data_IF_287409718920
#
_entry.id   IF_287409718920
#
_cell.length_a   1.000
_cell.length_b   1.000
_cell.length_c   1.000
_cell.angle_alpha   90.00
_cell.angle_beta   90.00
_cell.angle_gamma   90.00
#
_symmetry.space_group_name_H-M   'P 1'
#
loop_
_entity.id
_entity.type
_entity.pdbx_description
1 polymer ?
#
# COMPACT_ATOMS: atom_id res chain seq x y z
N UNK A 1 -22.78 -33.35 -73.66
CA UNK A 1 -21.74 -33.96 -72.76
C UNK A 1 -20.48 -33.11 -73.34
N UNK A 2 -19.58 -33.71 -72.36
CA UNK A 2 -18.20 -32.95 -71.75
C UNK A 2 -17.15 -32.79 -72.76
N UNK A 3 -16.40 -31.63 -72.33
CA UNK A 3 -15.01 -31.77 -72.81
C UNK A 3 -14.39 -30.25 -72.09
N UNK A 4 -13.63 -30.21 -71.23
CA UNK A 4 -11.78 -30.75 -71.12
C UNK A 4 -11.49 -29.82 -71.67
N UNK A 5 -10.81 -28.63 -70.92
CA UNK A 5 -9.46 -27.98 -71.33
C UNK A 5 -9.07 -27.43 -69.75
N UNK A 6 -7.62 -28.29 -69.09
CA UNK A 6 -6.82 -28.09 -68.30
C UNK A 6 -6.36 -26.72 -68.75
N UNK A 7 -5.53 -25.67 -67.64
CA UNK A 7 -4.00 -25.34 -67.40
C UNK A 7 -3.14 -25.36 -66.11
N UNK A 8 -2.17 -25.67 -66.66
CA UNK A 8 -1.07 -25.62 -66.54
C UNK A 8 -0.66 -25.26 -64.86
N UNK A 9 -0.06 -25.93 -64.19
CA UNK A 9 0.74 -26.00 -63.27
C UNK A 9 2.01 -24.19 -63.07
N UNK A 10 2.06 -23.54 -62.33
CA UNK A 10 3.27 -22.67 -62.48
C UNK A 10 3.44 -22.64 -60.78
N UNK A 11 4.54 -23.30 -60.42
CA UNK A 11 5.22 -23.14 -58.60
C UNK A 11 5.79 -21.82 -58.56
N UNK A 12 5.31 -21.19 -57.91
CA UNK A 12 6.11 -19.87 -57.74
C UNK A 12 6.73 -20.02 -56.00
N UNK A 13 7.44 -20.52 -55.50
CA UNK A 13 8.37 -20.44 -54.48
C UNK A 13 8.74 -19.05 -54.00
N UNK A 14 7.21 -19.01 -53.00
CA UNK A 14 7.69 -17.92 -51.90
C UNK A 14 8.43 -17.95 -50.70
N UNK A 15 9.83 -18.01 -50.49
CA UNK A 15 10.13 -17.66 -49.21
C UNK A 15 9.88 -16.74 -47.95
N UNK A 16 8.96 -17.39 -47.59
CA UNK A 16 8.44 -16.36 -46.40
C UNK A 16 9.52 -15.90 -45.19
N UNK A 17 10.44 -15.26 -45.34
CA UNK A 17 10.80 -14.46 -44.17
C UNK A 17 10.12 -14.12 -43.17
N UNK A 18 10.06 -15.18 -42.05
CA UNK A 18 9.55 -14.68 -40.68
C UNK A 18 10.20 -13.85 -39.60
N UNK A 19 10.22 -12.88 -39.56
CA UNK A 19 10.71 -11.95 -39.03
C UNK A 19 9.47 -11.81 -37.89
N UNK A 20 9.42 -12.04 -36.44
CA UNK A 20 9.04 -12.31 -35.52
C UNK A 20 9.30 -11.10 -35.01
N UNK A 21 8.32 -9.96 -34.91
CA UNK A 21 9.34 -8.50 -33.94
C UNK A 21 8.40 -9.14 -32.40
N UNK A 22 8.74 -9.15 -31.71
CA UNK A 22 8.56 -9.01 -30.43
C UNK A 22 7.64 -8.32 -29.88
N UNK A 23 6.91 -8.50 -29.43
CA UNK A 23 5.54 -8.29 -28.84
C UNK A 23 5.84 -7.07 -27.57
N UNK A 24 6.44 -6.08 -28.12
CA UNK A 24 6.07 -5.35 -27.27
C UNK A 24 4.60 -5.60 -26.01
N UNK A 25 4.99 -5.68 -25.46
CA UNK A 25 3.81 -5.58 -23.74
C UNK A 25 3.44 -4.01 -23.47
N UNK A 26 2.76 -3.33 -24.08
CA UNK A 26 2.19 -2.01 -23.85
C UNK A 26 1.39 -2.68 -22.34
N UNK A 27 1.45 -2.95 -21.27
CA UNK A 27 0.59 -2.69 -20.52
C UNK A 27 -0.60 -1.71 -20.70
N UNK A 28 -1.34 -1.96 -20.53
CA UNK A 28 -2.86 -1.08 -20.39
C UNK A 28 -2.77 -0.89 -19.31
N UNK A 29 -1.85 0.61 -18.59
CA UNK A 29 -2.59 0.71 -17.30
C UNK A 29 -3.90 0.59 -16.75
N UNK A 30 -4.37 0.07 -15.73
CA UNK A 30 -5.82 -0.36 -15.55
C UNK A 30 -6.25 1.21 -15.18
N UNK A 31 -7.51 1.57 -15.83
CA UNK A 31 -8.14 2.97 -15.29
C UNK A 31 -8.82 3.02 -14.38
N UNK A 32 -7.71 3.33 -13.23
CA UNK A 32 -8.55 3.17 -11.79
C UNK A 32 -7.13 2.99 -10.66
N UNK A 33 -7.90 3.60 -9.72
CA UNK A 33 -7.03 3.85 -8.04
C UNK A 33 -7.83 3.69 -7.04
N UNK A 34 -7.17 3.31 -5.81
CA UNK A 34 -7.50 3.28 -4.38
C UNK A 34 -7.44 4.80 -3.49
N UNK A 35 -8.48 5.09 -3.41
CA UNK A 35 -8.25 6.53 -2.45
C UNK A 35 -8.62 5.58 -1.38
N UNK A 36 -7.53 6.38 -0.46
CA UNK A 36 -8.22 6.94 0.63
C UNK A 36 -7.03 7.74 1.81
N UNK A 37 -8.20 8.28 2.50
CA UNK A 37 -7.58 9.16 3.65
C UNK A 37 -6.66 9.15 4.23
N UNK A 38 -5.32 9.10 4.08
CA UNK A 38 -4.15 8.91 5.08
C UNK A 38 -4.38 9.58 5.95
N UNK A 39 -5.34 11.11 6.54
CA UNK A 39 -5.62 11.19 7.70
C UNK A 39 -6.88 11.08 7.85
N UNK A 40 -7.28 10.41 9.41
CA UNK A 40 -8.74 10.64 9.52
C UNK A 40 -9.24 11.51 10.35
N UNK A 41 -8.55 12.50 10.71
CA UNK A 41 -9.03 13.53 12.08
C UNK A 41 -9.29 13.22 13.49
N UNK A 42 -9.23 11.84 13.88
CA UNK A 42 -9.37 11.16 15.21
C UNK A 42 -7.81 10.64 15.70
N UNK A 43 -6.54 10.25 14.60
CA UNK A 43 -5.98 9.59 15.24
C UNK A 43 -4.38 9.52 14.35
N UNK A 44 -2.84 8.69 14.28
CA UNK A 44 -2.41 9.01 13.72
C UNK A 44 -2.33 7.56 12.98
N UNK A 45 -3.49 6.88 12.86
CA UNK A 45 -3.19 5.68 12.18
C UNK A 45 -2.43 5.83 10.82
N UNK A 46 -1.57 4.72 10.52
CA UNK A 46 -1.16 5.02 8.89
C UNK A 46 0.02 5.90 9.21
N UNK A 47 0.45 6.82 10.19
CA UNK A 47 1.81 7.28 10.40
C UNK A 47 2.55 6.92 11.63
N UNK A 48 3.94 7.25 11.11
CA UNK A 48 4.96 7.10 12.26
C UNK A 48 5.40 8.98 12.79
N UNK A 49 5.32 9.08 13.92
CA UNK A 49 5.90 10.07 14.15
C UNK A 49 7.85 10.22 13.99
N UNK A 50 8.57 10.88 13.05
CA UNK A 50 10.02 10.77 13.19
C UNK A 50 10.63 12.01 13.87
N UNK A 51 11.59 11.44 14.20
CA UNK A 51 12.66 12.46 14.48
C UNK A 51 11.93 14.08 15.76
N UNK A 52 11.93 13.99 16.72
CA UNK A 52 11.81 15.08 17.40
C UNK A 52 10.50 15.92 17.19
N UNK A 53 9.83 15.27 15.98
CA UNK A 53 8.29 16.50 15.49
C UNK A 53 7.52 15.85 16.82
N UNK A 54 6.64 16.55 16.88
CA UNK A 54 5.47 17.25 18.22
C UNK A 54 4.20 17.22 17.15
N UNK A 55 3.11 16.38 17.12
CA UNK A 55 1.79 17.02 16.41
C UNK A 55 0.61 16.35 17.64
N UNK A 56 -0.51 17.33 17.11
CA UNK A 56 -1.66 17.05 17.86
C UNK A 56 -3.02 17.13 17.00
N UNK A 57 -4.03 16.59 17.34
CA UNK A 57 -5.17 16.39 16.72
C UNK A 57 -5.82 17.63 17.62
N UNK A 58 -6.12 18.43 16.54
CA UNK A 58 -6.98 19.98 17.14
C UNK A 58 -8.25 20.28 15.95
N UNK A 59 -9.32 19.78 16.87
CA UNK A 59 -10.94 19.67 15.96
C UNK A 59 -10.85 19.24 14.74
N UNK A 60 -10.55 18.29 14.55
CA UNK A 60 -10.50 16.95 13.51
C UNK A 60 -9.14 17.47 12.65
N UNK A 61 -8.52 18.43 12.79
CA UNK A 61 -7.43 18.54 11.88
C UNK A 61 -6.04 18.18 12.79
N UNK A 62 -4.83 17.84 11.94
CA UNK A 62 -3.60 17.49 12.28
C UNK A 62 -2.70 18.78 12.00
N UNK A 63 -3.02 19.45 13.97
CA UNK A 63 -1.55 20.11 14.15
C UNK A 63 -0.50 19.65 14.20
N UNK A 64 0.49 20.67 12.93
CA UNK A 64 1.99 20.28 14.08
C UNK A 64 1.86 21.34 14.67
N UNK A 65 2.66 20.69 15.94
CA UNK A 65 2.86 21.62 17.41
C UNK A 65 3.92 22.04 17.71
N UNK A 66 5.09 21.70 17.87
CA UNK A 66 6.62 21.64 17.72
C UNK A 66 7.82 20.67 17.26
N UNK A 67 8.67 21.38 17.70
CA UNK A 67 10.03 20.02 17.31
C UNK A 67 10.22 20.51 15.43
N UNK A 68 11.33 19.45 15.42
CA UNK A 68 12.10 19.74 13.82
C UNK A 68 12.27 18.24 13.68
N UNK A 69 11.29 17.58 12.46
CA UNK A 69 11.35 16.52 12.25
C UNK A 69 9.94 16.05 10.85
N UNK A 70 9.27 15.28 11.08
CA UNK A 70 8.25 14.96 10.42
C UNK A 70 7.71 13.86 10.62
N UNK A 71 6.16 13.68 10.63
CA UNK A 71 4.89 12.76 9.70
C UNK A 71 5.43 11.92 8.95
N UNK A 72 5.61 10.72 8.58
CA UNK A 72 6.00 9.58 7.69
C UNK A 72 4.64 8.77 7.55
N UNK A 73 4.06 7.92 6.15
CA UNK A 73 3.19 7.42 5.98
C UNK A 73 3.49 6.27 5.77
N UNK A 74 2.69 5.28 6.48
CA UNK A 74 3.77 3.35 6.84
C UNK A 74 3.76 3.26 5.45
N UNK A 75 3.04 3.41 4.40
CA UNK A 75 3.25 3.08 3.19
C UNK A 75 3.76 3.68 1.80
N UNK A 76 4.92 3.24 0.87
CA UNK A 76 5.06 3.88 0.12
C UNK A 76 4.35 3.60 -1.26
N UNK A 77 4.60 4.95 -1.81
CA UNK A 77 3.58 4.88 -2.98
C UNK A 77 4.51 5.19 -4.18
N UNK A 78 4.21 4.53 -5.32
CA UNK A 78 4.92 4.97 -6.44
C UNK A 78 3.81 5.90 -7.77
N UNK A 79 2.95 5.63 -8.48
CA UNK A 79 1.85 6.70 -8.91
C UNK A 79 0.74 6.83 -7.78
N UNK A 80 0.12 8.05 -7.48
CA UNK A 80 -0.37 8.29 -7.05
C UNK A 80 -0.91 9.99 -7.20
N UNK A 81 -2.45 9.96 -6.68
CA UNK A 81 -3.25 11.11 -6.61
C UNK A 81 -2.87 12.05 -5.41
N UNK A 82 -2.78 13.27 -4.85
CA UNK A 82 -2.47 13.22 -3.48
C UNK A 82 -3.40 14.61 -3.25
N UNK A 83 -4.54 14.86 -2.57
CA UNK A 83 -4.76 16.00 -1.94
C UNK A 83 -4.79 16.46 -0.76
N UNK A 84 -4.27 17.49 -0.19
CA UNK A 84 -4.24 18.14 0.98
C UNK A 84 -4.54 19.32 1.07
N UNK A 85 -5.75 20.13 2.28
CA UNK A 85 -5.35 21.00 2.32
C UNK A 85 -4.92 21.64 3.48
N UNK A 86 -4.08 22.68 3.82
CA UNK A 86 -3.47 23.43 4.68
C UNK A 86 -3.74 24.88 5.58
N UNK A 87 -3.12 24.98 6.28
CA UNK A 87 -3.02 26.33 6.60
C UNK A 87 -1.97 26.72 7.43
N UNK A 88 -1.51 27.70 7.31
CA UNK A 88 -0.21 28.45 8.34
C UNK A 88 -0.99 28.94 9.22
N UNK A 89 -0.54 29.21 10.74
CA UNK A 89 -1.22 29.75 11.96
C UNK A 89 -0.67 31.15 12.30
N UNK A 90 0.86 30.74 11.35
CA UNK A 90 1.86 32.19 11.39
C UNK A 90 1.15 33.55 10.06
N UNK A 91 1.34 34.35 10.11
CA UNK A 91 0.75 35.95 8.86
C UNK A 91 2.29 35.43 8.12
N UNK A 92 3.31 35.79 8.68
CA UNK A 92 4.52 35.60 7.70
C UNK A 92 5.23 34.54 8.45
N UNK A 93 6.52 34.74 7.77
CA UNK A 93 7.93 33.94 7.91
C UNK A 93 7.41 32.46 8.54
N UNK A 94 6.80 31.35 7.55
CA UNK A 94 5.88 30.10 7.77
C UNK A 94 7.04 29.25 6.86
N UNK A 95 7.47 27.88 7.52
CA UNK A 95 7.63 27.12 6.89
C UNK A 95 7.35 25.67 7.11
N UNK A 96 7.35 24.64 6.11
CA UNK A 96 6.82 23.63 6.26
C UNK A 96 7.19 22.88 4.95
N UNK A 97 6.71 21.62 4.84
CA UNK A 97 6.51 20.63 3.43
C UNK A 97 5.76 19.47 3.11
N UNK A 98 5.48 19.03 2.43
CA UNK A 98 4.85 17.69 1.87
C UNK A 98 6.00 17.24 0.89
N UNK A 99 6.89 16.17 1.74
CA UNK A 99 7.40 14.79 1.51
C UNK A 99 6.74 14.17 0.58
N UNK A 100 7.73 13.85 -0.78
CA UNK A 100 6.93 13.00 -2.19
C UNK A 100 7.57 12.16 -2.24
N UNK A 101 7.61 10.81 -2.42
CA UNK A 101 8.57 9.32 -2.55
C UNK A 101 9.91 9.45 -1.50
N UNK A 102 9.45 10.09 -0.50
CA UNK A 102 10.89 10.64 0.54
C UNK A 102 10.84 9.16 1.28
N UNK A 103 12.38 8.80 1.02
CA UNK A 103 13.31 8.00 1.95
C UNK A 103 13.04 8.19 2.97
N UNK A 104 13.52 7.08 4.13
CA UNK A 104 13.91 6.96 5.65
C UNK A 104 15.22 7.24 5.89
N UNK A 105 15.73 8.30 5.04
CA UNK A 105 17.04 8.76 5.49
C UNK A 105 17.27 9.85 5.90
N UNK A 106 18.33 11.17 6.75
CA UNK A 106 18.81 12.04 7.21
C UNK A 106 17.63 11.96 8.97
N UNK A 107 18.71 13.10 9.14
CA UNK A 107 17.67 13.11 10.67
C UNK A 107 18.13 15.07 10.50
N UNK A 108 17.43 15.95 11.02
CA UNK A 108 15.68 15.76 10.98
C UNK A 108 15.01 15.21 10.14
N UNK A 109 15.19 15.38 8.94
CA UNK A 109 14.39 15.16 7.87
C UNK A 109 15.41 14.59 6.40
N UNK A 110 14.11 14.22 5.81
CA UNK A 110 14.73 13.11 4.14
C UNK A 110 15.61 13.67 3.99
N UNK A 111 16.17 13.43 3.07
CA UNK A 111 17.35 13.43 2.21
C UNK A 111 17.46 13.49 0.61
N UNK A 112 16.69 12.07 0.50
CA UNK A 112 16.11 11.47 -0.86
C UNK A 112 14.40 11.64 -1.34
N UNK A 113 14.11 11.91 -2.21
CA UNK A 113 13.15 12.10 -2.40
C UNK A 113 12.57 14.17 -2.76
N UNK A 114 10.69 14.31 -2.98
CA UNK A 114 11.11 15.71 -3.32
C UNK A 114 10.06 16.38 -2.23
N UNK A 115 10.54 17.73 -2.21
CA UNK A 115 9.70 18.45 -1.40
C UNK A 115 8.72 19.46 -2.14
N UNK A 116 7.26 19.42 -2.17
CA UNK A 116 6.45 20.59 -2.30
C UNK A 116 6.73 21.46 -0.98
N UNK A 117 7.04 22.85 -1.41
CA UNK A 117 7.25 23.75 0.02
C UNK A 117 6.05 24.39 0.11
N UNK A 118 5.86 24.59 1.63
CA UNK A 118 4.90 25.42 2.29
C UNK A 118 5.51 26.63 2.90
N UNK A 119 6.73 26.75 2.54
CA UNK A 119 7.50 27.83 2.99
C UNK A 119 6.59 28.83 1.76
N UNK A 120 6.99 30.25 3.14
CA UNK A 120 5.86 31.51 2.44
C UNK A 120 6.94 31.75 1.14
N UNK A 121 6.44 32.98 0.13
CA UNK A 121 6.83 33.21 -1.09
C UNK A 121 7.54 32.19 -1.98
N UNK A 122 7.04 30.65 -1.43
CA UNK A 122 7.59 29.48 -2.39
C UNK A 122 6.71 28.16 -1.84
N UNK A 123 5.58 28.69 -2.34
CA UNK A 123 4.65 27.70 -1.90
C UNK A 123 4.15 26.63 -3.02
N UNK A 124 4.33 25.55 -3.12
CA UNK A 124 3.66 24.53 -3.74
C UNK A 124 5.60 24.14 -4.70
N UNK A 125 6.17 25.12 -4.91
CA UNK A 125 7.71 24.78 -5.51
C UNK A 125 7.83 23.53 -5.37
N UNK A 126 9.03 22.64 -5.71
CA UNK A 126 10.10 21.33 -5.67
C UNK A 126 11.36 22.46 -5.90
N UNK A 127 11.90 22.63 -4.62
CA UNK A 127 13.34 23.30 -5.07
C UNK A 127 14.41 22.59 -5.80
N UNK A 128 14.50 20.95 -5.65
CA UNK A 128 15.68 20.57 -6.13
C UNK A 128 15.00 19.50 -7.65
N UNK A 129 13.57 20.22 -8.35
CA UNK A 129 13.36 19.87 -9.50
C UNK A 129 13.22 21.19 -10.37
N UNK A 130 14.29 21.60 -11.44
CA UNK A 130 13.96 22.37 -12.09
C UNK A 130 12.63 22.76 -13.10
N UNK A 131 12.16 23.76 -12.34
CA UNK A 131 10.73 24.21 -13.89
C UNK A 131 9.35 24.08 -12.95
N UNK A 132 9.85 23.31 -11.75
CA UNK A 132 8.50 22.84 -10.36
C UNK A 132 8.64 24.51 -9.59
N UNK A 133 7.79 25.55 -10.01
CA UNK A 133 7.71 27.19 -9.45
C UNK A 133 6.40 27.27 -9.55
N UNK A 134 5.87 27.68 -8.48
CA UNK A 134 4.49 28.39 -8.53
C UNK A 134 4.91 30.12 -7.82
N UNK A 135 3.53 31.19 -8.45
CA UNK A 135 3.76 32.28 -7.91
C UNK A 135 2.61 32.61 -7.59
N UNK A 136 1.75 33.32 -6.31
CA UNK A 136 1.06 33.94 -6.49
C UNK A 136 -0.37 33.24 -6.66
N UNK A 137 -0.65 31.53 -6.07
CA UNK A 137 -1.72 31.18 -6.06
C UNK A 137 -2.13 30.42 -4.90
N UNK A 138 -1.58 30.66 -3.93
CA UNK A 138 -2.26 30.79 -2.43
C UNK A 138 -2.95 32.09 -1.91
N UNK A 139 -3.66 32.13 -1.14
CA UNK A 139 -4.17 32.49 -0.37
C UNK A 139 -3.76 32.67 1.19
N UNK A 140 -2.99 33.88 1.35
CA UNK A 140 -2.07 33.90 2.97
C UNK A 140 -3.34 34.13 3.78
N UNK A 141 -2.86 33.51 4.80
CA UNK A 141 -3.67 33.00 6.05
C UNK A 141 -5.11 32.53 5.99
N UNK A 142 -4.90 31.47 5.05
CA UNK A 142 -6.29 30.84 4.78
C UNK A 142 -5.85 29.55 4.97
N UNK A 143 -7.06 29.09 4.53
CA UNK A 143 -6.95 27.51 4.10
C UNK A 143 -6.80 27.50 2.28
N UNK A 144 -5.29 26.69 2.06
CA UNK A 144 -5.02 26.08 0.90
C UNK A 144 -5.13 24.65 0.64
N UNK A 145 -5.69 24.35 -0.68
CA UNK A 145 -5.53 23.57 -1.17
C UNK A 145 -4.59 22.87 -2.55
N UNK A 146 -3.89 21.83 -1.89
CA UNK A 146 -2.93 21.46 -2.74
C UNK A 146 -3.18 19.77 -3.71
N UNK A 147 -3.37 19.90 -5.31
CA UNK A 147 -3.69 18.67 -5.32
C UNK A 147 -2.30 18.35 -6.58
N UNK A 148 -1.86 17.17 -6.06
CA UNK A 148 -0.19 16.50 -6.47
C UNK A 148 -0.48 15.29 -7.23
N UNK A 149 -0.07 15.68 -8.68
CA UNK A 149 -0.30 13.93 -9.15
C UNK A 149 1.08 13.57 -9.36
N UNK A 150 1.58 12.46 -9.43
CA UNK A 150 2.66 11.78 -9.75
C UNK A 150 3.03 10.70 -9.89
N UNK A 151 2.88 10.34 -11.16
CA UNK A 151 2.85 9.82 -12.55
C UNK A 151 4.62 9.02 -13.53
N UNK A 152 5.07 8.66 -13.24
CA UNK A 152 6.55 7.78 -13.45
C UNK A 152 7.34 8.58 -12.85
N UNK A 153 7.80 9.44 -13.75
CA UNK A 153 8.84 10.56 -13.15
C UNK A 153 8.19 12.26 -13.41
N UNK A 154 6.83 12.17 -13.30
CA UNK A 154 6.64 13.21 -13.50
C UNK A 154 5.68 13.59 -12.15
N UNK A 155 5.56 15.17 -11.59
CA UNK A 155 4.92 15.45 -11.14
C UNK A 155 3.89 16.88 -11.70
N UNK A 156 2.89 16.83 -11.45
CA UNK A 156 1.80 17.73 -11.95
C UNK A 156 1.37 18.70 -10.39
N UNK A 157 1.84 19.53 -10.39
CA UNK A 157 0.82 20.51 -9.04
C UNK A 157 -0.50 21.26 -9.56
N UNK A 158 -1.14 21.19 -8.59
CA UNK A 158 -2.46 22.18 -8.14
C UNK A 158 -2.63 23.14 -7.56
N UNK A 159 -2.56 24.45 -7.39
CA UNK A 159 -3.25 25.15 -6.10
C UNK A 159 -4.29 25.95 -5.94
N UNK A 160 -5.21 25.37 -5.47
CA UNK A 160 -6.39 26.43 -5.35
C UNK A 160 -7.14 26.24 -6.52
N UNK A 161 -7.37 25.19 -7.38
CA UNK A 161 -8.01 24.67 -8.42
C UNK A 161 -7.05 25.15 -9.71
N UNK A 162 -5.73 26.29 -9.49
CA UNK A 162 -5.31 26.88 -10.37
C UNK A 162 -3.89 25.78 -11.10
N UNK A 163 -3.75 25.50 -12.32
CA UNK A 163 -2.42 24.64 -12.52
C UNK A 163 -1.52 25.92 -12.33
N UNK A 164 -0.45 25.04 -11.46
CA UNK A 164 0.70 25.77 -11.43
C UNK A 164 1.85 24.98 -12.45
N UNK A 165 2.13 23.95 -12.08
CA UNK A 165 3.16 23.28 -13.52
C UNK A 165 3.07 21.56 -13.47
N UNK A 166 3.64 21.08 -14.59
CA UNK A 166 3.84 19.88 -14.72
C UNK A 166 4.97 19.34 -15.63
N UNK A 167 6.01 19.00 -14.67
CA UNK A 167 7.32 18.58 -15.10
C UNK A 167 7.84 16.88 -14.53
N UNK A 168 8.92 16.45 -15.23
CA UNK A 168 9.70 15.77 -15.52
C UNK A 168 10.91 15.56 -14.89
N UNK A 169 11.05 14.49 -14.05
CA UNK A 169 12.93 14.53 -13.22
C UNK A 169 12.88 13.89 -12.00
N UNK A 170 11.46 13.18 -11.93
CA UNK A 170 11.45 12.38 -10.59
C UNK A 170 12.17 11.57 -10.49
N UNK A 171 13.07 10.76 -9.86
CA UNK A 171 14.08 10.20 -9.89
C UNK A 171 13.62 8.73 -9.06
N UNK A 172 13.52 8.97 -7.64
CA UNK A 172 12.87 7.63 -6.95
C UNK A 172 11.32 7.11 -7.56
N UNK A 173 11.27 6.18 -7.69
CA UNK A 173 9.98 5.57 -8.51
C UNK A 173 9.02 4.97 -7.11
N UNK A 174 9.57 4.76 -6.21
CA UNK A 174 9.01 4.99 -4.86
C UNK A 174 8.95 5.68 -3.85
N UNK A 175 8.31 6.10 -2.10
CA UNK A 175 8.88 6.55 -1.19
C UNK A 175 7.55 7.10 -0.63
N UNK A 176 7.50 7.53 0.60
CA UNK A 176 6.83 8.03 1.52
C UNK A 176 5.83 9.26 0.78
N UNK A 177 4.81 9.19 1.79
CA UNK A 177 4.27 10.51 1.16
C UNK A 177 4.74 11.16 3.11
N UNK A 178 5.56 12.22 3.02
CA UNK A 178 5.95 13.19 4.33
C UNK A 178 5.01 14.33 4.28
N UNK A 179 4.93 14.73 6.34
CA UNK A 179 4.53 16.30 6.25
C UNK A 179 5.83 16.67 7.10
N UNK A 180 6.29 17.43 6.98
CA UNK A 180 7.20 18.56 7.38
C UNK A 180 6.80 19.03 9.00
N UNK A 181 8.06 18.67 9.90
CA UNK A 181 7.33 19.70 11.61
C UNK A 181 8.61 20.19 11.40
N UNK A 182 8.87 21.53 11.02
CA UNK A 182 10.06 22.39 11.42
C UNK A 182 9.53 23.81 12.08
N UNK A 183 8.46 23.23 13.58
CA UNK A 183 8.22 24.78 14.23
C UNK A 183 9.06 25.89 14.92
N UNK A 184 9.80 25.16 15.86
CA UNK A 184 10.84 26.71 15.90
C UNK A 184 11.24 27.63 15.08
N UNK A 185 10.90 27.37 13.70
CA UNK A 185 11.47 27.94 13.04
C UNK A 185 10.32 28.57 11.89
N UNK A 186 9.68 27.53 11.08
CA UNK A 186 8.09 27.71 10.19
C UNK A 186 7.01 27.96 11.10
N UNK A 187 6.90 27.64 12.37
CA UNK A 187 5.88 27.96 12.90
C UNK A 187 4.92 26.83 12.80
N UNK A 188 3.35 27.11 13.31
CA UNK A 188 2.62 26.14 13.18
C UNK A 188 1.61 25.88 12.01
N UNK A 189 1.32 24.80 11.75
CA UNK A 189 0.17 24.41 10.62
C UNK A 189 -0.80 23.68 10.79
N UNK A 190 -2.01 23.62 10.17
CA UNK A 190 -3.39 22.68 10.21
C UNK A 190 -3.49 22.36 9.29
N UNK A 191 -3.72 20.70 9.19
CA UNK A 191 -3.68 20.08 7.96
C UNK A 191 -4.97 19.34 8.11
N UNK A 192 -5.89 19.15 6.73
CA UNK A 192 -6.60 18.33 6.75
C UNK A 192 -7.21 17.64 5.12
N UNK A 193 -8.03 16.74 5.67
CA UNK A 193 -8.45 16.46 3.91
C UNK A 193 -7.43 15.82 3.10
N UNK A 194 -6.30 14.66 3.83
CA UNK A 194 -5.17 14.59 3.15
C UNK A 194 -5.72 12.91 3.00
N UNK A 195 -6.07 13.03 1.72
CA UNK A 195 -6.35 12.09 0.79
C UNK A 195 -5.11 11.78 -0.59
N UNK A 196 -5.67 10.21 -0.45
CA UNK A 196 -4.36 9.60 -1.44
C UNK A 196 -5.10 8.66 -2.53
N UNK A 197 -5.06 8.63 -3.82
CA UNK A 197 -5.62 7.95 -4.56
C UNK A 197 -4.54 7.48 -5.08
N UNK A 198 -4.26 5.89 -4.80
CA UNK A 198 -2.71 5.32 -5.49
C UNK A 198 -3.46 4.08 -6.68
N UNK A 199 -2.15 4.91 -7.78
CA UNK A 199 -2.59 4.72 -9.11
C UNK A 199 -2.35 2.72 -9.39
N UNK A 200 -3.01 2.06 -9.86
CA UNK A 200 -2.92 0.64 -10.14
C UNK A 200 -3.27 0.13 -9.15
N UNK A 201 -3.74 0.59 -8.09
CA UNK A 201 -4.12 -0.37 -7.02
C UNK A 201 -5.92 -0.23 -7.42
N UNK A 202 -6.61 -1.50 -6.81
CA UNK A 202 -8.00 -1.65 -6.70
C UNK A 202 -8.70 -2.19 -5.39
N UNK A 203 -9.27 -1.58 -5.06
CA UNK A 203 -10.26 -2.06 -3.80
C UNK A 203 -10.43 -3.09 -3.46
N UNK A 204 -10.16 -4.58 -2.86
CA UNK A 204 -10.67 -5.60 -3.07
C UNK A 204 -12.00 -5.91 -1.67
N UNK A 205 -12.25 -4.53 -0.77
CA UNK A 205 -13.48 -4.33 -0.23
C UNK A 205 -14.09 -3.50 -0.61
N UNK A 206 -15.09 -2.97 -0.54
CA UNK A 206 -15.93 -1.94 -0.68
C UNK A 206 -16.71 -1.39 0.03
N UNK A 207 -16.59 -2.46 1.36
CA UNK A 207 -17.65 -1.44 2.70
C UNK A 207 -19.03 -1.85 2.83
N UNK A 208 -19.59 -2.17 1.65
CA UNK A 208 -20.99 -2.71 1.73
C UNK A 208 -21.56 -4.29 1.64
N UNK A 209 -20.67 -5.11 1.11
CA UNK A 209 -20.91 -6.17 0.61
C UNK A 209 -19.36 -7.29 0.42
N UNK A 210 -19.93 -8.34 0.32
CA UNK A 210 -18.69 -9.66 0.24
C UNK A 210 -18.48 -9.38 -1.12
N UNK A 211 -19.00 -8.98 -2.25
CA UNK A 211 -18.22 -8.56 -3.89
C UNK A 211 -17.05 -8.90 -3.83
N UNK A 212 -16.59 -10.03 -5.29
CA UNK A 212 -14.82 -10.17 -5.02
C UNK A 212 -14.23 -11.42 -4.11
N UNK A 213 -15.33 -11.74 -2.69
CA UNK A 213 -15.09 -12.49 -1.73
C UNK A 213 -16.00 -13.50 -1.22
N UNK A 214 -15.80 -14.77 -1.20
CA UNK A 214 -16.78 -16.19 -0.57
C UNK A 214 -16.45 -17.12 0.51
N UNK A 215 -17.17 -17.47 1.15
CA UNK A 215 -16.55 -18.16 2.60
C UNK A 215 -16.40 -19.92 1.82
N UNK A 216 -15.10 -20.55 2.06
CA UNK A 216 -14.89 -21.27 1.72
C UNK A 216 -15.46 -22.37 1.82
N UNK A 217 -15.99 -22.97 1.11
CA UNK A 217 -17.20 -24.35 1.25
C UNK A 217 -18.24 -24.23 2.20
N UNK A 218 -18.26 -22.68 3.19
CA UNK A 218 -19.18 -22.48 3.54
C UNK A 218 -20.15 -21.30 3.36
N UNK A 219 -21.00 -20.48 3.44
CA UNK A 219 -21.61 -19.13 3.04
C UNK A 219 -20.81 -18.42 4.19
N UNK A 220 -20.42 -16.91 3.91
CA UNK A 220 -19.58 -16.29 4.56
C UNK A 220 -20.50 -15.53 5.43
N UNK A 221 -21.69 -14.96 5.68
CA UNK A 221 -22.36 -14.71 7.02
C UNK A 221 -21.97 -15.84 7.88
N UNK A 222 -21.89 -16.88 7.87
CA UNK A 222 -21.75 -17.84 8.83
C UNK A 222 -21.14 -17.25 10.03
N UNK A 223 -19.62 -17.00 9.56
CA UNK A 223 -18.74 -16.13 10.64
C UNK A 223 -18.00 -15.01 10.16
N UNK A 224 -18.69 -14.16 8.82
CA UNK A 224 -18.00 -12.94 8.73
C UNK A 224 -19.29 -11.94 8.45
N UNK A 225 -19.13 -10.66 8.87
CA UNK A 225 -20.40 -9.43 8.82
C UNK A 225 -19.24 -7.94 8.29
N UNK A 226 -20.25 -7.17 7.97
CA UNK A 226 -19.90 -5.92 7.37
C UNK A 226 -20.56 -5.08 8.58
N UNK A 227 -19.69 -4.30 8.83
CA UNK A 227 -20.03 -3.48 10.24
C UNK A 227 -19.58 -2.10 10.10
N UNK A 228 -20.24 -1.29 9.54
CA UNK A 228 -19.95 0.61 9.43
C UNK A 228 -18.82 1.26 8.30
N UNK A 229 -18.67 0.15 7.17
CA UNK A 229 -17.81 0.06 6.23
C UNK A 229 -16.57 -0.76 6.72
N UNK A 230 -16.68 -1.51 7.96
CA UNK A 230 -15.74 -2.58 8.05
C UNK A 230 -15.70 -3.98 7.70
N UNK A 231 -14.68 -4.96 7.08
CA UNK A 231 -14.66 -6.29 7.02
C UNK A 231 -14.52 -7.25 9.05
N UNK A 232 -15.36 -7.86 9.12
CA UNK A 232 -15.46 -8.54 10.32
C UNK A 232 -15.33 -9.75 10.70
N UNK A 233 -14.56 -10.39 10.82
CA UNK A 233 -14.66 -12.00 11.19
C UNK A 233 -14.98 -12.17 13.02
N UNK A 234 -15.70 -12.44 12.69
CA UNK A 234 -16.65 -12.75 14.48
C UNK A 234 -16.32 -13.75 15.36
N UNK A 235 -14.71 -14.38 15.30
CA UNK A 235 -14.86 -15.92 15.42
C UNK A 235 -15.47 -16.84 15.99
N UNK A 236 -16.64 -16.97 15.56
CA UNK A 236 -17.67 -18.04 15.42
C UNK A 236 -17.32 -19.11 14.30
N UNK A 237 -17.52 -20.34 14.62
CA UNK A 237 -16.82 -21.36 13.85
C UNK A 237 -17.56 -21.13 12.58
N UNK A 238 -16.74 -21.12 11.60
CA UNK A 238 -17.15 -21.05 9.80
C UNK A 238 -15.93 -20.95 9.08
N UNK A 239 -15.85 -20.69 7.50
CA UNK A 239 -15.05 -20.60 6.61
C UNK A 239 -14.07 -19.73 6.68
N UNK A 240 -12.78 -19.64 6.15
CA UNK A 240 -11.96 -18.04 6.11
C UNK A 240 -12.84 -17.61 4.53
N UNK A 241 -12.72 -16.66 4.55
CA UNK A 241 -13.01 -15.69 3.70
C UNK A 241 -11.97 -15.58 2.43
N UNK A 242 -12.03 -16.71 1.43
CA UNK A 242 -11.17 -16.32 -0.02
C UNK A 242 -11.61 -15.35 -0.91
N UNK A 243 -11.31 -15.02 -1.83
CA UNK A 243 -11.02 -14.44 -2.73
C UNK A 243 -11.96 -15.19 -4.00
N UNK A 244 -12.76 -14.52 -4.97
CA UNK A 244 -13.40 -15.34 -6.06
C UNK A 244 -12.37 -15.29 -7.28
N UNK A 245 -11.17 -15.07 -7.14
CA UNK A 245 -10.41 -15.05 -7.78
C UNK A 245 -8.83 -15.45 -7.40
N UNK A 246 -7.69 -15.89 -8.39
CA UNK A 246 -6.47 -16.00 -7.71
C UNK A 246 -5.29 -14.86 -8.29
N UNK A 247 -4.54 -15.14 -7.55
CA UNK A 247 -3.42 -13.49 -8.06
C UNK A 247 -2.06 -14.42 -7.65
N UNK A 248 -1.27 -13.80 -8.62
CA UNK A 248 0.22 -14.10 -8.45
C UNK A 248 1.16 -12.84 -8.50
N UNK A 249 1.51 -11.94 -8.65
CA UNK A 249 2.93 -10.80 -8.39
C UNK A 249 1.64 -9.82 -7.92
N UNK A 250 1.65 -9.37 -6.60
CA UNK A 250 1.16 -8.15 -6.36
C UNK A 250 1.72 -7.74 -4.99
N UNK A 251 1.24 -6.25 -4.73
CA UNK A 251 1.23 -5.45 -3.34
C UNK A 251 -0.39 -5.59 -2.51
N UNK A 252 -0.18 -6.37 -1.80
CA UNK A 252 -1.61 -6.45 -1.21
C UNK A 252 -1.08 -5.74 0.45
N UNK A 253 -2.67 -4.57 0.83
CA UNK A 253 -2.28 -3.61 1.57
C UNK A 253 -3.90 -3.65 2.15
N UNK A 254 -3.50 -3.79 3.78
CA UNK A 254 -5.08 -3.66 4.50
C UNK A 254 -4.85 -2.97 5.95
N UNK A 255 -5.32 -2.49 7.14
CA UNK A 255 -5.33 -2.55 8.41
C UNK A 255 -6.75 -3.41 9.08
N UNK A 256 -6.16 -3.50 9.77
CA UNK A 256 -6.63 -4.65 10.91
C UNK A 256 -6.17 -4.27 11.98
N UNK A 257 -7.71 -4.71 13.17
CA UNK A 257 -7.40 -4.56 14.36
C UNK A 257 -8.42 -5.83 14.75
N UNK A 258 -7.40 -6.08 15.97
CA UNK A 258 -7.35 -7.40 16.92
C UNK A 258 -8.09 -7.37 18.11
N UNK A 259 -8.77 -7.99 18.46
CA UNK A 259 -9.68 -8.08 19.39
C UNK A 259 -8.06 -8.57 20.81
N UNK A 260 -8.32 -8.82 22.46
CA UNK A 260 -7.80 -9.29 23.14
C UNK A 260 -7.20 -10.53 23.26
N UNK A 261 -5.86 -11.14 22.64
CA UNK A 261 -5.84 -12.54 22.68
C UNK A 261 -5.92 -12.91 20.85
N UNK A 262 -6.32 -12.02 19.91
CA UNK A 262 -6.37 -12.01 19.03
C UNK A 262 -5.91 -13.05 18.28
N UNK A 263 -6.20 -14.11 17.26
CA UNK A 263 -5.74 -14.87 16.47
C UNK A 263 -6.31 -14.94 14.86
N UNK A 264 -5.88 -14.63 13.77
CA UNK A 264 -5.75 -14.91 12.47
C UNK A 264 -4.42 -14.87 11.37
N UNK A 265 -4.94 -14.74 10.55
CA UNK A 265 -4.12 -14.44 9.10
C UNK A 265 -4.80 -14.63 7.80
N UNK A 266 -3.05 -14.67 7.02
CA UNK A 266 -3.66 -13.78 5.38
C UNK A 266 -3.07 -14.94 4.90
N UNK A 267 -4.54 -15.77 4.27
CA UNK A 267 -3.44 -16.87 3.31
C UNK A 267 -3.32 -16.18 1.86
N UNK A 268 -2.00 -16.46 1.46
CA UNK A 268 -1.51 -16.02 0.44
C UNK A 268 -0.98 -17.01 -0.82
N UNK A 269 -1.57 -17.22 -1.71
CA UNK A 269 -1.50 -17.98 -3.17
C UNK A 269 -1.84 -19.70 -2.94
N UNK A 270 -2.87 -19.35 -2.18
CA UNK A 270 -2.96 -21.11 -1.52
C UNK A 270 -4.24 -21.82 -2.68
N UNK A 271 -3.96 -22.86 -2.81
CA UNK A 271 -5.12 -23.75 -3.47
C UNK A 271 -6.67 -23.36 -3.04
N UNK A 272 -7.54 -24.00 -3.72
CA UNK A 272 -8.74 -23.63 -3.54
C UNK A 272 -9.32 -24.32 -2.00
N UNK A 273 -8.38 -25.49 -1.72
CA UNK A 273 -8.79 -26.00 -0.10
C UNK A 273 -8.21 -24.97 1.10
N UNK A 274 -7.56 -24.05 0.76
CA UNK A 274 -6.70 -23.51 0.99
C UNK A 274 -5.79 -24.05 1.96
N UNK A 275 -4.61 -24.79 1.70
CA UNK A 275 -3.75 -25.47 1.81
C UNK A 275 -2.59 -24.66 2.08
N UNK A 276 -1.32 -24.19 3.23
CA UNK A 276 -0.49 -23.17 3.21
C UNK A 276 0.25 -23.94 4.25
N UNK A 277 0.49 -25.41 4.66
CA UNK A 277 1.81 -25.94 4.73
C UNK A 277 2.18 -26.93 3.60
N UNK A 278 3.18 -26.86 3.50
CA UNK A 278 4.06 -27.33 2.69
C UNK A 278 5.47 -27.49 3.43
N UNK A 279 6.08 -28.90 3.66
CA UNK A 279 7.48 -29.33 4.12
C UNK A 279 8.53 -29.86 3.06
N UNK A 280 8.04 -30.59 1.77
CA UNK A 280 8.43 -30.65 1.09
C UNK A 280 7.72 -31.27 -1.02
N UNK A 281 8.11 -31.57 -1.54
CA UNK A 281 7.53 -31.75 -2.62
C UNK A 281 6.76 -32.75 -3.17
N UNK A 282 6.66 -33.78 -2.34
CA UNK A 282 5.67 -34.81 -2.17
C UNK A 282 4.22 -34.79 -1.42
N UNK A 283 4.21 -33.41 -0.77
CA UNK A 283 2.98 -32.77 -0.31
C UNK A 283 2.20 -32.48 -0.90
N UNK A 284 0.86 -32.14 -1.24
CA UNK A 284 -0.07 -31.25 -1.92
C UNK A 284 0.17 -30.03 -2.05
N UNK A 285 0.10 -29.16 -3.34
CA UNK A 285 0.45 -27.30 -3.45
C UNK A 285 -0.33 -27.06 -2.23
N UNK A 286 0.42 -26.21 -1.86
CA UNK A 286 0.50 -25.10 -0.72
C UNK A 286 0.71 -23.57 -1.51
N UNK A 287 0.19 -22.59 -0.46
CA UNK A 287 0.36 -21.20 -0.67
C UNK A 287 1.10 -21.19 0.71
N UNK A 288 1.35 -19.65 1.25
CA UNK A 288 1.53 -19.75 2.49
C UNK A 288 0.24 -18.72 3.70
N UNK A 289 1.38 -18.38 4.67
CA UNK A 289 0.23 -17.88 5.89
C UNK A 289 1.00 -16.61 6.07
N UNK A 290 0.45 -15.30 5.82
CA UNK A 290 1.29 -14.23 6.70
C UNK A 290 0.25 -14.09 8.33
N UNK A 291 1.02 -14.05 9.03
CA UNK A 291 0.21 -14.39 10.92
C UNK A 291 -0.49 -12.89 10.89
N UNK A 292 -1.43 -12.98 11.74
CA UNK A 292 -2.05 -11.65 12.64
C UNK A 292 -2.18 -12.21 13.84
N UNK A 293 -1.48 -11.90 14.51
CA UNK A 293 -1.67 -12.43 16.26
C UNK A 293 -1.52 -11.18 17.27
N UNK A 294 -2.23 -11.28 18.34
CA UNK A 294 -2.09 -10.14 19.37
C UNK A 294 -0.73 -11.20 20.31
N UNK A 295 0.52 -10.76 19.89
CA UNK A 295 1.99 -11.28 19.92
C UNK A 295 2.04 -10.90 21.73
N UNK A 296 1.31 -10.32 22.46
CA UNK A 296 1.88 -9.63 23.77
C UNK A 296 1.20 -10.80 24.39
N UNK A 297 -0.12 -11.54 23.85
CA UNK A 297 -0.62 -12.34 24.56
C UNK A 297 -0.28 -13.46 25.72
N UNK A 298 -0.62 -13.72 26.66
CA UNK A 298 0.08 -14.68 27.78
C UNK A 298 0.30 -16.26 27.28
N UNK A 299 -0.87 -16.38 26.35
CA UNK A 299 -1.21 -17.95 25.85
C UNK A 299 0.05 -17.80 24.57
N UNK A 300 -0.01 -17.08 23.75
CA UNK A 300 1.24 -16.64 22.92
C UNK A 300 2.49 -16.52 23.22
N UNK A 301 2.76 -16.28 24.30
CA UNK A 301 3.78 -16.27 25.12
C UNK A 301 5.09 -17.09 24.48
N UNK A 302 4.71 -18.08 24.11
CA UNK A 302 6.29 -19.58 24.15
C UNK A 302 6.04 -19.84 22.40
N UNK A 303 5.43 -19.08 21.65
CA UNK A 303 5.89 -19.56 20.32
C UNK A 303 6.61 -19.19 19.49
N UNK A 304 7.55 -19.89 18.37
CA UNK A 304 8.33 -20.13 17.84
C UNK A 304 8.42 -18.64 16.71
N UNK A 305 9.34 -17.89 16.32
CA UNK A 305 9.26 -16.68 16.18
C UNK A 305 8.75 -16.31 14.32
N UNK A 306 8.32 -17.64 13.61
CA UNK A 306 7.83 -17.31 12.56
C UNK A 306 6.27 -17.61 12.85
N UNK A 307 5.54 -17.48 14.20
CA UNK A 307 4.39 -17.77 14.31
C UNK A 307 3.85 -16.41 14.62
N UNK A 308 4.75 -15.29 15.05
CA UNK A 308 4.29 -13.92 15.53
C UNK A 308 3.42 -13.24 14.26
N UNK A 309 2.70 -12.20 14.45
CA UNK A 309 2.42 -11.19 13.49
C UNK A 309 3.41 -10.60 12.51
N UNK A 310 2.98 -11.31 11.35
CA UNK A 310 3.77 -10.00 9.76
C UNK A 310 4.39 -11.00 9.57
N UNK A 311 4.95 -12.58 10.40
CA UNK A 311 6.04 -13.51 10.27
C UNK A 311 4.91 -13.95 8.63
N UNK A 312 6.13 -14.56 7.75
CA UNK A 312 5.26 -15.76 6.94
C UNK A 312 5.57 -16.82 7.72
N UNK A 313 4.53 -17.70 8.25
CA UNK A 313 3.93 -18.84 8.66
C UNK A 313 5.40 -20.08 8.22
N UNK A 314 5.27 -20.82 9.49
CA UNK A 314 6.40 -21.74 9.33
C UNK A 314 7.61 -21.69 8.38
N UNK A 315 8.01 -20.65 7.85
CA UNK A 315 8.97 -20.05 7.20
C UNK A 315 10.06 -18.93 7.75
N UNK A 316 9.19 -17.94 8.11
CA UNK A 316 10.58 -16.71 8.58
C UNK A 316 9.58 -16.25 9.35
N UNK A 317 10.05 -15.28 10.82
CA UNK A 317 9.80 -14.71 11.98
C UNK A 317 10.32 -13.21 11.36
N UNK A 318 8.99 -12.75 11.83
CA UNK A 318 9.12 -10.75 11.14
C UNK A 318 10.19 -10.36 11.93
N UNK A 319 11.22 -9.70 12.18
CA UNK A 319 12.23 -8.83 12.53
C UNK A 319 12.49 -7.52 12.16
N UNK A 320 11.92 -6.46 12.82
CA UNK A 320 11.41 -6.68 14.28
C UNK A 320 10.05 -7.03 14.74
N UNK A 321 9.68 -7.44 15.81
CA UNK A 321 8.37 -7.55 15.68
C UNK A 321 7.76 -6.44 16.72
N UNK A 322 6.85 -5.54 15.99
CA UNK A 322 5.90 -4.19 15.97
C UNK A 322 4.29 -4.31 16.11
N UNK A 323 3.55 -5.09 16.42
CA UNK A 323 2.43 -5.45 16.77
C UNK A 323 2.09 -4.39 17.37
N UNK A 324 1.03 -3.59 17.20
CA UNK A 324 0.50 -2.52 18.33
C UNK A 324 -0.40 -3.47 19.04
N UNK A 325 -0.96 -2.89 20.70
CA UNK A 325 -1.80 -3.75 21.68
C UNK A 325 -3.30 -4.31 20.11
N UNK A 326 -3.96 -4.92 21.36
CA UNK A 326 -5.31 -5.01 20.48
C UNK A 326 -6.09 -3.70 20.92
N UNK A 327 -7.56 -3.39 19.99
CA UNK A 327 -7.58 -2.17 19.98
C UNK A 327 -7.55 -1.24 19.04
N UNK A 328 -5.96 -1.03 18.66
CA UNK A 328 -5.54 -0.31 17.76
C UNK A 328 -5.35 -0.73 16.45
N UNK A 329 -5.21 -0.16 15.30
CA UNK A 329 -5.17 -0.06 14.17
C UNK A 329 -3.82 -0.43 13.71
N UNK A 330 -3.43 -1.65 13.39
CA UNK A 330 -2.18 -2.30 12.70
C UNK A 330 -2.30 -2.31 10.91
N UNK A 331 -1.49 -1.72 10.12
CA UNK A 331 -1.28 -1.56 8.55
C UNK A 331 -0.30 -2.50 8.51
N UNK A 332 -0.87 -3.68 7.46
CA UNK A 332 0.29 -4.52 7.14
C UNK A 332 0.00 -4.60 5.27
N UNK A 333 1.59 -4.48 4.99
CA UNK A 333 1.79 -4.63 3.53
C UNK A 333 2.12 -6.20 2.95
N UNK A 334 1.94 -7.27 2.17
CA UNK A 334 1.91 -8.26 1.79
C UNK A 334 2.66 -8.21 0.40
N UNK A 335 3.63 -7.93 0.24
CA UNK A 335 4.39 -7.96 -1.48
C UNK A 335 4.98 -9.65 -1.66
N UNK A 336 4.43 -9.62 -3.22
CA UNK A 336 5.13 -11.05 -3.37
C UNK A 336 5.18 -10.87 -4.83
N UNK A 337 6.17 -11.16 -5.97
CA UNK A 337 7.40 -10.85 -6.70
C UNK A 337 8.50 -11.99 -6.58
N UNK A 338 7.46 -13.23 -7.96
CA UNK A 338 7.71 -14.59 -7.96
C UNK A 338 8.13 -15.30 -6.31
N UNK A 339 9.21 -15.58 -6.00
CA UNK A 339 9.50 -16.53 -4.80
C UNK A 339 9.94 -15.52 -3.86
N UNK A 340 9.69 -14.11 -4.68
CA UNK A 340 10.39 -13.23 -3.08
C UNK A 340 9.25 -12.66 -2.48
N UNK A 341 8.96 -12.50 -0.89
CA UNK A 341 8.11 -11.98 0.17
C UNK A 341 8.32 -11.01 1.05
N UNK A 342 8.24 -9.94 0.76
CA UNK A 342 8.18 -9.14 1.65
C UNK A 342 7.16 -8.55 3.06
N UNK A 343 6.85 -8.92 3.63
CA UNK A 343 6.40 -7.80 4.69
C UNK A 343 6.66 -6.67 5.37
N UNK A 344 5.79 -6.03 5.67
CA UNK A 344 6.23 -4.62 6.14
C UNK A 344 4.95 -4.38 7.17
N UNK A 345 5.02 -4.30 8.56
CA UNK A 345 4.05 -3.86 9.39
C UNK A 345 4.32 -2.26 9.72
N UNK A 346 3.43 -1.83 10.35
CA UNK A 346 3.27 -0.47 10.88
C UNK A 346 4.60 0.18 10.50
N UNK A 347 4.94 0.45 8.47
CA UNK A 347 5.88 1.07 7.80
C UNK A 347 7.25 0.89 8.14
N UNK A 348 7.30 -0.74 8.46
CA UNK A 348 8.78 -1.28 8.81
C UNK A 348 8.99 -2.73 8.14
N UNK A 349 9.65 -2.59 7.42
CA UNK A 349 10.02 -4.17 6.67
C UNK A 349 10.33 -5.24 8.07
N UNK A 350 9.80 -6.21 7.94
CA UNK A 350 10.00 -7.25 9.16
C UNK A 350 9.94 -8.43 8.30
N UNK A 351 9.67 -8.74 7.20
CA UNK A 351 10.48 -9.83 6.39
C UNK A 351 10.97 -9.41 5.22
N UNK A 352 12.18 -9.96 4.12
CA UNK A 352 12.64 -9.79 3.13
C UNK A 352 13.14 -11.35 2.90
N UNK A 353 12.39 -12.39 2.32
CA UNK A 353 13.17 -13.35 1.83
C UNK A 353 12.74 -13.50 0.14
N UNK A 354 13.22 -14.43 0.13
CA UNK A 354 13.17 -15.53 -1.41
C UNK A 354 14.08 -16.84 -1.06
N UNK A 355 14.27 -17.59 -2.32
CA UNK A 355 14.20 -19.50 -2.29
C UNK A 355 15.54 -19.30 -2.13
N UNK A 356 16.68 -18.27 -1.74
CA UNK A 356 17.62 -18.43 -2.04
C UNK A 356 18.09 -18.49 -0.29
N UNK A 357 17.52 -17.26 0.28
CA UNK A 357 17.52 -17.13 1.88
C UNK A 357 16.68 -18.40 2.74
N UNK A 358 15.26 -18.38 2.03
CA UNK A 358 14.40 -19.24 2.82
C UNK A 358 14.02 -20.55 1.74
N UNK A 359 14.69 -21.76 1.40
CA UNK A 359 14.57 -22.44 0.60
C UNK A 359 12.49 -23.44 0.35
N UNK A 360 12.56 -23.34 1.89
CA UNK A 360 10.57 -23.33 1.84
C UNK A 360 9.69 -22.66 1.52
N UNK A 361 10.13 -21.50 0.56
CA UNK A 361 9.34 -20.57 -0.12
C UNK A 361 8.86 -20.83 -1.56
N UNK A 362 10.39 -21.90 -2.05
CA UNK A 362 10.42 -22.35 -3.58
C UNK A 362 9.29 -23.54 -3.48
N UNK A 363 8.78 -23.88 -2.59
CA UNK A 363 7.87 -25.21 -2.44
C UNK A 363 6.43 -24.47 -2.39
N UNK A 364 6.17 -22.90 -2.25
CA UNK A 364 4.90 -23.02 -2.31
C UNK A 364 4.59 -22.09 -3.85
N UNK A 365 3.20 -22.13 -4.33
CA UNK A 365 2.72 -21.65 -5.50
C UNK A 365 3.23 -20.17 -5.33
N UNK A 366 3.43 -19.85 -7.17
CA UNK A 366 3.25 -18.20 -7.23
C UNK A 366 2.36 -17.90 -7.73
N UNK A 367 0.57 -18.47 -7.84
CA UNK A 367 -0.35 -17.91 -8.14
C UNK A 367 -1.58 -18.82 -7.11
N UNK A 368 -2.37 -18.56 -6.64
CA UNK A 368 -3.31 -18.62 -6.12
C UNK A 368 -4.42 -17.96 -5.58
N UNK A 369 -5.68 -17.92 -4.62
CA UNK A 369 -6.33 -17.50 -3.82
C UNK A 369 -5.73 -16.56 -2.90
N UNK A 370 -6.13 -16.15 -2.82
CA UNK A 370 -6.24 -14.76 -1.16
C UNK A 370 -7.10 -14.86 0.20
N UNK A 371 -6.44 -15.07 1.35
CA UNK A 371 -7.88 -15.76 1.90
C UNK A 371 -8.18 -14.51 3.69
N UNK A 372 -8.91 -14.41 4.60
CA UNK A 372 -8.48 -13.92 6.05
C UNK A 372 -8.83 -14.95 6.58
N UNK A 373 -7.93 -15.21 7.99
CA UNK A 373 -8.50 -16.31 8.05
C UNK A 373 -9.51 -16.52 9.64
N UNK A 374 -10.15 -17.49 9.81
CA UNK A 374 -11.78 -17.24 11.13
C UNK A 374 -10.51 -17.65 12.16
N UNK A 375 -10.17 -17.74 13.27
CA UNK A 375 -9.31 -18.59 14.46
C UNK A 375 -9.57 -18.27 15.17
N UNK A 376 -11.27 -18.15 16.04
CA UNK A 376 -11.54 -18.32 16.96
C UNK A 376 -11.92 -16.74 17.78
N UNK A 377 -11.03 -15.63 17.57
CA UNK A 377 -11.53 -14.28 17.71
C UNK A 377 -12.36 -13.13 17.23
N UNK A 378 -12.97 -12.11 17.47
CA UNK A 378 -13.18 -10.72 16.82
C UNK A 378 -11.83 -10.36 15.90
N UNK A 379 -11.48 -10.12 14.43
CA UNK A 379 -11.01 -8.81 13.41
C UNK A 379 -11.57 -8.56 12.64
N UNK A 380 -11.25 -6.84 12.90
CA UNK A 380 -11.69 -6.01 11.69
C UNK A 380 -10.99 -6.13 10.59
N UNK A 381 -11.10 -6.00 9.48
CA UNK A 381 -10.17 -5.24 8.37
C UNK A 381 -10.77 -3.81 7.85
N UNK A 382 -9.97 -3.21 7.29
CA UNK A 382 -10.26 -1.68 6.27
C UNK A 382 -9.27 -1.81 5.34
N UNK A 383 -9.37 -0.87 4.49
CA UNK A 383 -8.85 -0.37 3.28
C UNK A 383 -8.27 -1.54 2.71
N UNK A 384 -8.59 -2.66 2.58
CA UNK A 384 -7.86 -4.28 1.86
C UNK A 384 -8.02 -3.35 -0.07
N UNK A 385 -6.78 -3.55 -0.45
CA UNK A 385 -6.71 -3.12 -1.50
C UNK A 385 -5.34 -3.86 -2.18
N UNK A 386 -5.06 -4.00 -3.94
CA UNK A 386 -4.11 -4.73 -4.50
C UNK A 386 -3.78 -4.06 -5.71
N UNK A 387 -2.33 -4.13 -5.75
CA UNK A 387 -1.94 -3.60 -7.07
C UNK A 387 -0.25 -4.19 -7.15
N UNK A 388 0.05 -3.40 -8.66
CA UNK A 388 1.37 -4.13 -9.08
C UNK A 388 2.21 -4.47 -7.91
N UNK A 389 3.09 -5.43 -7.55
CA UNK A 389 4.46 -5.30 -6.23
C UNK A 389 5.21 -4.36 -6.32
N UNK A 390 5.27 -3.69 -5.21
CA UNK A 390 5.64 -2.27 -4.65
C UNK A 390 6.85 -2.66 -4.32
N UNK A 391 8.06 -2.50 -4.72
CA UNK A 391 9.74 -2.61 -5.00
C UNK A 391 9.99 -1.89 -3.97
#
# INVERSE_FOLDING_TARGET
MRSIILPSVICAIFLFGTSAEPLSAQSSRPAGGHTSCLFNGKSLDGWAVENGAKVEIQDGNLLLKDGDGWLRSHHVYADFQLHVEWKALKAETYDAGIYLRAQRDGVPFPKKGYQANLLQGKEGNIGSLPGAESKGLVKPGEWNAFDITVIGDRVTMVINGCHAYSVAGIKEPVGHIGIQVEVPKGGQFLLRNLCLTELGFASMFNGQNFAGWEGAGQPADTCWKIENGLLVCTGQKGPWLRTCREYDNFSMRFDYLLAVGGNSGVYVRVPQDGNHHRENDTKPPAGFEVQVLDDAAKEHAKLKDYQYSASIYDIAGANPRNTRPPGEWNTLEIVCDGDRVITRHNGVTVTDINGESHPLIKLRQLNGFLGLQNHSTEVKFRNLRIGPPVR
#
